data_IF_889936281598
#
_entry.id   IF_889936281598
#
_cell.length_a   1.000
_cell.length_b   1.000
_cell.length_c   1.000
_cell.angle_alpha   90.00
_cell.angle_beta   90.00
_cell.angle_gamma   90.00
#
_symmetry.space_group_name_H-M   'P 1'
#
loop_
_entity.id
_entity.type
_entity.pdbx_description
1 polymer ?
#
# COMPACT_ATOMS: atom_id res chain seq x y z
N UNK A 1 -0.01 -1.01 -1.18
CA UNK A 1 -1.23 -1.60 -0.43
C UNK A 1 -2.24 0.27 -0.33
N UNK A 2 -1.67 0.87 0.20
CA UNK A 2 -1.95 2.02 0.48
C UNK A 2 -3.19 2.89 -0.37
N UNK A 3 -1.83 2.81 -1.52
CA UNK A 3 -2.52 3.53 -3.44
C UNK A 3 -3.75 2.64 -3.38
N UNK A 4 -4.30 1.85 -3.08
CA UNK A 4 -5.65 1.05 -3.70
C UNK A 4 -6.88 0.84 -2.54
N UNK A 5 -6.15 0.92 -1.16
CA UNK A 5 -7.10 1.32 0.24
C UNK A 5 -7.44 2.72 0.00
N UNK A 6 -7.18 3.63 0.06
CA UNK A 6 -7.58 5.11 -0.27
C UNK A 6 -7.75 5.37 1.35
N UNK A 7 -8.16 4.61 2.03
CA UNK A 7 -8.34 5.12 3.33
C UNK A 7 -6.98 5.05 4.31
N UNK A 8 -7.11 6.28 5.41
CA UNK A 8 -6.36 6.26 6.34
C UNK A 8 -6.41 4.96 7.11
N UNK A 9 -5.03 4.27 7.44
CA UNK A 9 -5.01 2.74 8.41
C UNK A 9 -4.39 2.63 9.06
N UNK A 10 -4.81 2.31 10.20
CA UNK A 10 -3.66 1.87 11.19
C UNK A 10 -2.23 0.99 10.89
N UNK A 11 -1.74 1.11 12.10
CA UNK A 11 -0.54 0.17 11.43
C UNK A 11 -0.90 -1.45 11.88
N UNK A 12 -1.31 -1.98 12.52
CA UNK A 12 -2.10 -3.33 12.63
C UNK A 12 -2.97 -4.11 11.64
N UNK A 13 -3.62 -2.66 10.58
CA UNK A 13 -4.84 -3.19 9.93
C UNK A 13 -3.60 -3.53 8.62
N UNK A 14 -2.87 -2.42 8.42
CA UNK A 14 -1.64 -2.13 7.32
C UNK A 14 -0.50 -3.95 7.82
N UNK A 15 -0.24 -4.18 8.99
CA UNK A 15 0.45 -5.62 9.12
C UNK A 15 -1.06 -6.66 8.68
N UNK A 16 -1.76 -6.85 8.93
CA UNK A 16 -2.66 -7.69 8.46
C UNK A 16 -2.96 -7.86 7.49
N UNK A 17 -3.00 -7.08 6.27
CA UNK A 17 -3.31 -6.83 4.77
C UNK A 17 -1.64 -6.71 3.73
N UNK A 18 -0.49 -6.75 4.56
CA UNK A 18 0.57 -7.41 3.46
C UNK A 18 1.02 -8.43 3.49
N UNK A 19 0.93 -9.28 2.21
CA UNK A 19 1.04 -11.15 2.39
C UNK A 19 2.69 -10.88 1.54
N UNK A 20 3.10 -11.52 1.66
CA UNK A 20 3.85 -12.59 3.09
C UNK A 20 3.87 -11.71 4.09
N UNK A 21 3.71 -11.99 5.46
CA UNK A 21 3.88 -11.36 6.48
C UNK A 21 5.25 -10.77 7.25
N UNK A 22 5.63 -9.56 6.70
CA UNK A 22 6.69 -9.25 7.03
C UNK A 22 7.09 -8.08 9.17
N UNK A 23 8.08 -8.46 9.30
CA UNK A 23 8.85 -8.12 10.45
C UNK A 23 8.34 -6.63 10.61
N UNK A 24 7.34 -6.45 12.22
CA UNK A 24 7.15 -5.17 12.10
C UNK A 24 8.01 -4.39 12.06
N UNK A 25 9.42 -4.57 12.61
CA UNK A 25 10.46 -3.21 12.47
C UNK A 25 10.67 -3.05 10.78
N UNK A 26 10.61 -3.77 10.03
CA UNK A 26 10.65 -3.99 8.56
C UNK A 26 9.45 -3.02 7.90
N UNK A 27 8.08 -3.22 8.30
CA UNK A 27 7.14 -2.59 8.37
C UNK A 27 7.04 -0.68 8.87
N UNK A 28 7.70 -0.75 9.56
CA UNK A 28 8.25 0.76 10.23
C UNK A 28 8.91 1.29 9.43
N UNK A 29 10.23 0.69 9.23
CA UNK A 29 11.12 0.95 8.01
C UNK A 29 10.85 1.51 6.89
N UNK A 30 10.02 0.83 6.63
CA UNK A 30 9.24 1.11 4.95
C UNK A 30 8.19 2.14 5.08
N UNK A 31 7.50 2.16 6.39
CA UNK A 31 6.83 3.20 6.63
C UNK A 31 7.18 4.68 6.85
N UNK A 32 8.72 4.80 7.49
CA UNK A 32 9.65 5.52 7.82
C UNK A 32 10.24 6.40 6.18
N UNK A 33 10.58 5.19 5.57
CA UNK A 33 11.42 5.96 4.14
C UNK A 33 9.85 6.46 3.24
N UNK A 34 8.75 6.17 3.41
CA UNK A 34 8.19 6.38 2.43
C UNK A 34 7.50 8.15 3.29
N UNK A 35 7.43 8.28 4.79
CA UNK A 35 7.04 9.67 5.13
C UNK A 35 8.28 10.69 4.58
N UNK A 36 9.23 9.99 5.38
CA UNK A 36 10.57 10.70 4.60
C UNK A 36 10.82 11.64 2.77
N UNK A 37 9.96 10.41 2.41
CA UNK A 37 10.02 10.76 0.62
C UNK A 37 8.78 11.77 0.59
N UNK A 38 8.04 12.39 1.80
CA UNK A 38 6.72 12.96 1.60
C UNK A 38 5.39 12.00 0.54
N UNK A 39 5.94 10.83 0.60
CA UNK A 39 4.83 9.89 -0.18
C UNK A 39 3.57 9.54 0.51
N UNK A 40 3.32 9.87 1.98
CA UNK A 40 2.44 8.86 2.84
C UNK A 40 2.44 10.36 4.12
N UNK A 41 1.32 10.49 4.50
CA UNK A 41 0.75 11.03 5.99
C UNK A 41 0.69 9.89 7.26
N UNK A 42 0.71 10.64 8.39
CA UNK A 42 0.92 10.13 9.29
C UNK A 42 0.17 11.03 10.08
N UNK A 43 -1.52 10.72 10.63
CA UNK A 43 -2.24 11.51 11.50
C UNK A 43 -2.87 10.77 12.42
N UNK A 44 -2.29 11.14 13.37
CA UNK A 44 -3.10 10.22 15.14
C UNK A 44 -3.02 8.83 14.96
N UNK A 45 -1.45 8.06 14.46
CA UNK A 45 -1.19 6.93 14.48
C UNK A 45 -1.57 6.10 12.92
N UNK A 46 -2.61 7.11 12.29
CA UNK A 46 -3.64 6.32 11.15
C UNK A 46 -2.20 6.84 9.80
N UNK A 47 -2.31 5.75 8.68
CA UNK A 47 -0.97 6.37 7.67
C UNK A 47 -2.09 6.69 6.47
N UNK A 48 -1.56 7.59 5.79
CA UNK A 48 -2.65 7.45 4.21
C UNK A 48 -1.61 8.05 3.06
N UNK A 49 -1.61 7.92 2.23
CA UNK A 49 -0.77 8.31 1.14
C UNK A 49 -1.29 9.56 1.09
N UNK A 50 -0.65 10.89 0.45
CA UNK A 50 -0.46 12.07 0.23
C UNK A 50 -1.44 12.31 -1.06
N UNK A 51 -2.52 13.42 -1.08
CA UNK A 51 -3.31 13.61 -1.88
C UNK A 51 -2.60 13.89 -3.25
N UNK A 52 -1.53 14.64 -3.41
CA UNK A 52 -0.70 14.78 -4.67
C UNK A 52 0.05 13.62 -5.19
N UNK A 53 0.06 12.34 -4.14
CA UNK A 53 0.18 11.25 -4.66
C UNK A 53 -0.45 10.42 -5.20
N UNK A 54 -1.92 10.43 -4.62
CA UNK A 54 -2.86 9.66 -5.48
C UNK A 54 -3.20 10.19 -6.60
N UNK A 55 -3.15 11.98 -7.20
CA UNK A 55 -3.30 12.24 -7.87
C UNK A 55 -2.34 11.93 -9.19
N UNK A 56 -1.11 12.36 -9.02
CA UNK A 56 0.10 11.34 -9.80
C UNK A 56 0.07 9.99 -10.24
N UNK A 57 -0.40 9.24 -9.14
CA UNK A 57 -1.38 7.86 -9.37
C UNK A 57 -2.22 7.74 -10.23
N UNK A 58 -3.63 8.78 -10.11
CA UNK A 58 -4.47 8.75 -11.11
C UNK A 58 -4.03 9.25 -12.55
N UNK A 59 -3.09 10.50 -12.67
CA UNK A 59 -2.43 10.37 -13.68
C UNK A 59 -1.45 9.30 -14.60
N UNK A 60 -0.77 8.73 -13.52
CA UNK A 60 0.00 7.22 -14.12
C UNK A 60 -1.05 6.13 -14.57
N UNK A 61 -2.46 6.33 -13.87
CA UNK A 61 -3.18 5.41 -14.28
C UNK A 61 -3.93 5.72 -16.00
N UNK A 62 -5.04 6.53 -15.70
CA UNK A 62 -5.12 7.26 -16.89
C UNK A 62 -4.01 7.34 -18.05
N UNK A 63 -3.18 7.40 -18.05
CA UNK A 63 -1.91 7.82 -19.05
C UNK A 63 -0.94 6.05 -19.45
N UNK A 64 -2.23 5.06 -19.14
CA UNK A 64 -1.68 3.95 -18.99
C UNK A 64 -0.37 3.46 -18.79
N UNK A 65 0.30 4.15 -17.83
CA UNK A 65 1.82 3.90 -17.89
C UNK A 65 1.62 2.50 -16.33
N UNK A 66 0.73 2.48 -15.85
CA UNK A 66 0.33 1.60 -14.67
C UNK A 66 -0.54 0.66 -15.44
N UNK A 67 -0.41 -0.77 -15.80
CA UNK A 67 -1.12 -1.81 -16.23
C UNK A 67 -2.38 -1.90 -15.36
N UNK A 68 -4.02 -1.32 -15.93
CA UNK A 68 -4.88 -1.63 -14.74
C UNK A 68 -4.78 -3.03 -14.42
N UNK A 69 -4.45 -3.95 -14.77
CA UNK A 69 -4.59 -5.59 -14.61
C UNK A 69 -3.45 -5.43 -13.81
N UNK A 70 -2.58 -5.05 -13.03
CA UNK A 70 -1.64 -4.62 -11.96
C UNK A 70 -2.84 -4.19 -11.10
N UNK A 71 -3.48 -3.22 -10.77
CA UNK A 71 -4.14 -2.85 -9.42
C UNK A 71 -5.46 -4.31 -9.27
N UNK A 72 -5.40 -4.41 -10.40
CA UNK A 72 -6.69 -6.02 -10.19
C UNK A 72 -6.19 -7.18 -9.50
N UNK A 73 -4.75 -7.11 -9.90
CA UNK A 73 -4.64 -8.10 -8.96
C UNK A 73 -3.82 -8.45 -8.01
N UNK A 74 -3.52 -6.79 -7.18
CA UNK A 74 -3.54 -6.24 -6.21
C UNK A 74 -4.64 -6.41 -5.26
N UNK A 75 -5.85 -6.13 -5.75
CA UNK A 75 -7.45 -6.14 -5.25
C UNK A 75 -8.10 -7.41 -5.11
N UNK A 76 -7.65 -8.52 -5.85
CA UNK A 76 -7.75 -10.07 -6.14
C UNK A 76 -7.27 -10.76 -4.65
N UNK A 77 -8.43 -10.93 -3.76
CA UNK A 77 -7.98 -12.14 -2.63
C UNK A 77 -7.84 -13.32 -2.80
N UNK A 78 -7.62 -14.06 -4.33
CA UNK A 78 -6.60 -14.68 -5.09
C UNK A 78 -5.15 -14.95 -4.50
N UNK A 79 -4.73 -13.86 -4.81
CA UNK A 79 -3.17 -13.69 -4.50
C UNK A 79 -2.82 -14.23 -2.89
N UNK A 80 -3.44 -12.82 -2.20
CA UNK A 80 -2.98 -13.34 -0.96
C UNK A 80 -3.20 -14.55 -0.57
N UNK A 81 -4.01 -15.49 -0.72
CA UNK A 81 -3.83 -16.94 -0.69
C UNK A 81 -3.44 -17.68 -0.88
N UNK A 82 -3.03 -17.50 -2.52
CA UNK A 82 -1.20 -17.92 -3.18
C UNK A 82 0.06 -17.92 -2.40
N UNK A 83 0.10 -16.50 -1.99
CA UNK A 83 1.13 -15.96 -1.05
C UNK A 83 1.72 -16.98 0.48
N UNK A 84 0.71 -17.35 0.98
CA UNK A 84 -0.15 -18.29 2.40
C UNK A 84 0.40 -19.39 2.02
N UNK A 85 0.20 -20.10 0.83
CA UNK A 85 0.13 -21.79 0.56
C UNK A 85 1.68 -21.97 -0.21
N UNK A 86 2.38 -20.88 0.10
CA UNK A 86 4.07 -21.53 -0.88
C UNK A 86 4.76 -21.05 0.10
N UNK A 87 4.67 -21.60 1.14
CA UNK A 87 5.68 -21.73 2.29
C UNK A 87 5.22 -22.81 3.48
#
# INVERSE_FOLDING_TARGET
>A
WLAINRKPTSFSELRDKIVPSISPQRLLEALESLEERTLIEKKSALFSLQPTVMEYLNHQLIAQKIPKTLLKVFSDSRYQKFAAEAT
#
